data_IF_036859948336
#
_entry.id   IF_036859948336
#
_cell.length_a   1.000
_cell.length_b   1.000
_cell.length_c   1.000
_cell.angle_alpha   90.00
_cell.angle_beta   90.00
_cell.angle_gamma   90.00
#
_symmetry.space_group_name_H-M   'P 1'
#
loop_
_entity.id
_entity.type
_entity.pdbx_description
1 polymer ?
#
# COMPACT_ATOMS: atom_id res chain seq x y z
N UNK A 1 20.83 -9.69 -11.25
CA UNK A 1 19.35 -9.42 -12.33
C UNK A 1 19.87 -7.82 -12.90
N UNK A 2 19.64 -7.66 -13.93
CA UNK A 2 19.79 -6.17 -14.55
C UNK A 2 18.59 -5.07 -13.61
N UNK A 3 18.99 -4.70 -13.35
CA UNK A 3 18.55 -3.00 -12.85
C UNK A 3 16.98 -2.54 -12.86
N UNK A 4 17.20 -2.47 -13.75
CA UNK A 4 16.23 -1.71 -14.18
C UNK A 4 14.55 -2.91 -14.62
N UNK A 5 15.43 -4.23 -14.84
CA UNK A 5 14.08 -5.07 -14.99
C UNK A 5 13.77 -5.25 -13.23
N UNK A 6 14.69 -5.45 -12.34
CA UNK A 6 14.54 -5.57 -11.01
C UNK A 6 13.69 -4.59 -10.37
N UNK A 7 13.75 -3.67 -10.69
CA UNK A 7 12.92 -2.11 -10.63
C UNK A 7 11.82 -2.40 -11.04
N UNK A 8 11.80 -2.29 -11.94
CA UNK A 8 10.38 -2.97 -12.80
C UNK A 8 9.36 -4.18 -12.06
N UNK A 9 10.31 -5.21 -11.59
CA UNK A 9 9.48 -6.49 -11.42
C UNK A 9 9.12 -6.19 -9.61
N UNK A 10 9.88 -5.30 -8.94
CA UNK A 10 9.93 -5.23 -7.92
C UNK A 10 8.69 -4.06 -7.38
N UNK A 11 8.81 -3.11 -8.57
CA UNK A 11 7.24 -2.04 -8.70
C UNK A 11 5.78 -2.89 -8.83
N UNK A 12 5.98 -4.11 -9.71
CA UNK A 12 4.76 -4.63 -9.86
C UNK A 12 4.08 -5.62 -8.55
N UNK A 13 5.62 -6.17 -7.92
CA UNK A 13 5.26 -6.57 -6.84
C UNK A 13 4.89 -6.01 -5.75
N UNK A 14 5.44 -5.26 -5.74
CA UNK A 14 4.45 -3.77 -4.18
C UNK A 14 3.66 -3.65 -4.62
N UNK A 15 3.13 -2.96 -6.11
CA UNK A 15 1.79 -2.58 -6.33
C UNK A 15 0.76 -3.90 -6.08
N UNK A 16 0.97 -4.98 -6.76
CA UNK A 16 -0.35 -6.00 -6.14
C UNK A 16 -0.32 -6.68 -4.86
N UNK A 17 1.30 -6.30 -3.86
CA UNK A 17 1.05 -6.40 -2.27
C UNK A 17 0.33 -5.99 -1.76
N UNK A 18 0.39 -4.44 -1.81
CA UNK A 18 -0.11 -3.79 -1.35
C UNK A 18 -1.81 -3.47 -1.48
N UNK A 19 -1.92 -3.41 -2.56
CA UNK A 19 -3.26 -3.23 -3.35
C UNK A 19 -4.32 -4.57 -3.13
N UNK A 20 -3.97 -5.80 -3.06
CA UNK A 20 -4.44 -6.63 -2.56
C UNK A 20 -4.56 -6.78 -0.81
N UNK A 21 -3.24 -6.75 -0.28
CA UNK A 21 -3.68 -6.24 1.01
C UNK A 21 -4.28 -5.39 1.85
N UNK A 22 -4.63 -3.98 1.36
CA UNK A 22 -5.36 -2.79 1.34
C UNK A 22 -6.98 -3.38 1.24
N UNK A 23 -7.18 -3.90 -0.27
CA UNK A 23 -8.36 -4.15 -0.88
C UNK A 23 -9.04 -5.64 0.30
N UNK A 24 -8.37 -6.95 0.71
CA UNK A 24 -8.50 -7.56 1.88
C UNK A 24 -8.92 -7.37 2.75
N UNK A 25 -8.01 -6.58 3.72
CA UNK A 25 -7.89 -6.18 5.33
C UNK A 25 -9.03 -5.26 4.94
N UNK A 26 -9.30 -3.98 3.99
CA UNK A 26 -10.21 -3.40 4.02
C UNK A 26 -9.88 -2.23 5.03
N UNK A 27 -9.58 -1.07 4.70
CA UNK A 27 -9.25 0.24 5.61
C UNK A 27 -10.51 0.62 5.80
N UNK A 28 -10.79 0.95 6.79
CA UNK A 28 -12.28 0.92 8.01
C UNK A 28 -13.09 1.83 7.16
N UNK A 29 -14.73 1.22 7.21
CA UNK A 29 -16.07 1.78 6.88
C UNK A 29 -16.07 2.83 7.97
N UNK A 30 -15.62 2.88 8.98
CA UNK A 30 -15.55 3.88 10.11
C UNK A 30 -14.65 4.79 9.84
N UNK A 31 -14.62 5.52 9.35
CA UNK A 31 -13.41 6.85 9.33
C UNK A 31 -13.01 7.35 10.24
N UNK A 32 -11.76 6.70 10.88
CA UNK A 32 -10.93 7.42 11.58
C UNK A 32 -10.25 8.83 11.48
N UNK A 33 -10.36 9.02 10.14
CA UNK A 33 -9.45 10.52 9.88
C UNK A 33 -11.01 11.18 8.74
N UNK A 34 -10.79 12.40 9.20
CA UNK A 34 -11.73 13.32 7.98
C UNK A 34 -11.10 13.59 6.50
N UNK A 35 -9.80 13.02 6.30
CA UNK A 35 -9.05 12.97 5.19
C UNK A 35 -9.37 12.04 4.60
N UNK A 36 -9.82 10.55 4.48
CA UNK A 36 -9.98 9.55 3.76
C UNK A 36 -11.01 10.26 2.94
N UNK A 37 -12.42 11.02 4.01
CA UNK A 37 -13.43 11.33 2.77
C UNK A 37 -13.17 12.60 2.29
N UNK A 38 -12.67 13.63 2.87
CA UNK A 38 -12.11 14.95 1.81
C UNK A 38 -11.43 13.85 0.50
N UNK A 39 -10.73 13.42 0.93
CA UNK A 39 -9.95 12.95 -0.98
C UNK A 39 -11.05 12.18 -1.20
N UNK A 40 -11.72 11.05 -1.14
CA UNK A 40 -13.13 10.70 -1.77
C UNK A 40 -14.18 11.68 -2.31
N UNK A 41 -14.45 13.03 -1.64
CA UNK A 41 -15.33 13.56 -2.13
C UNK A 41 -14.67 14.51 -2.65
N UNK A 42 -13.36 15.06 -3.02
CA UNK A 42 -12.24 15.76 -4.36
C UNK A 42 -12.46 14.64 -5.42
N UNK A 43 -12.19 13.64 -5.26
CA UNK A 43 -12.38 12.60 -6.47
C UNK A 43 -13.40 12.52 -6.97
N UNK A 44 -14.64 12.83 -6.37
CA UNK A 44 -15.86 12.48 -7.13
C UNK A 44 -16.22 13.62 -7.27
N UNK A 45 -15.91 15.29 -6.69
CA UNK A 45 -15.96 15.82 -7.59
C UNK A 45 -14.84 16.38 -8.89
N UNK A 46 -14.41 15.48 -8.92
CA UNK A 46 -13.25 15.60 -10.80
C UNK A 46 -14.09 14.67 -11.74
N UNK A 47 -15.57 13.77 -11.15
CA UNK A 47 -15.83 13.04 -11.96
C UNK A 47 -14.81 11.82 -11.80
N UNK A 48 -13.81 11.00 -10.66
CA UNK A 48 -14.03 9.95 -10.39
C UNK A 48 -14.52 9.05 -9.29
N UNK A 49 -14.60 7.76 -10.07
CA UNK A 49 -14.59 7.05 -8.37
C UNK A 49 -14.74 7.07 -7.26
N UNK A 50 -16.00 6.98 -6.36
CA UNK A 50 -15.87 7.24 -4.76
C UNK A 50 -15.48 6.06 -4.42
N UNK A 51 -15.34 5.07 -4.31
CA UNK A 51 -15.28 4.00 -3.90
C UNK A 51 -13.42 3.98 -3.81
N UNK A 52 -12.99 4.01 -4.85
CA UNK A 52 -11.61 4.37 -5.06
C UNK A 52 -10.58 5.83 -4.89
N UNK A 53 -11.37 6.71 -4.66
CA UNK A 53 -11.05 7.72 -3.91
C UNK A 53 -11.26 7.66 -2.48
N UNK A 54 -11.90 6.95 -1.50
CA UNK A 54 -12.25 6.58 -0.66
C UNK A 54 -10.52 5.49 -0.07
N UNK A 55 -10.26 4.61 -0.95
CA UNK A 55 -9.38 3.74 -1.11
C UNK A 55 -7.68 4.15 -0.65
N UNK A 56 -7.83 5.57 -1.92
CA UNK A 56 -6.64 6.39 -2.50
C UNK A 56 -6.57 7.12 -0.89
N UNK A 57 -7.55 7.85 -0.34
CA UNK A 57 -7.62 8.56 0.74
C UNK A 57 -6.87 7.85 2.30
N UNK A 58 -7.39 6.42 2.14
CA UNK A 58 -6.92 5.52 3.72
C UNK A 58 -5.60 5.08 3.02
N UNK A 59 -4.84 4.99 2.38
CA UNK A 59 -3.77 5.30 1.45
C UNK A 59 -2.85 6.13 1.88
N UNK A 60 -3.44 7.31 2.02
CA UNK A 60 -2.78 8.84 2.46
C UNK A 60 -2.82 9.04 4.00
N UNK A 61 -4.06 8.47 5.02
CA UNK A 61 -3.95 8.72 5.77
C UNK A 61 -3.98 7.74 7.13
N UNK A 62 -3.70 6.84 6.81
CA UNK A 62 -3.11 5.72 7.65
C UNK A 62 -1.69 5.17 7.45
N UNK A 63 -0.93 4.06 8.38
CA UNK A 63 0.36 3.05 7.57
C UNK A 63 -0.45 2.20 7.71
N UNK A 64 -0.46 2.26 5.90
CA UNK A 64 -1.69 0.95 4.87
C UNK A 64 -0.21 0.02 4.33
N UNK A 65 -0.81 -0.85 3.52
CA UNK A 65 -0.10 -1.73 2.98
C UNK A 65 1.60 -1.07 2.50
N UNK A 66 1.15 0.27 1.70
CA UNK A 66 2.57 0.75 0.91
C UNK A 66 3.37 1.51 1.97
N UNK A 67 3.03 1.99 3.00
CA UNK A 67 3.52 2.47 3.61
C UNK A 67 4.27 1.53 4.70
N UNK A 68 3.78 0.19 5.08
CA UNK A 68 4.11 -1.15 5.43
C UNK A 68 5.19 -1.26 4.80
N UNK A 69 4.84 -1.55 3.58
CA UNK A 69 6.10 -2.65 2.25
C UNK A 69 7.67 -1.16 2.58
N UNK A 70 6.90 0.19 2.07
CA UNK A 70 8.43 0.91 2.32
C UNK A 70 9.13 0.63 3.01
N UNK A 71 8.30 0.77 4.30
CA UNK A 71 9.57 0.76 5.73
C UNK A 71 10.44 -0.10 5.70
N UNK A 72 9.16 -1.67 5.69
CA UNK A 72 10.30 -3.22 5.57
C UNK A 72 11.33 -3.01 4.68
N UNK A 73 10.92 -2.31 3.08
CA UNK A 73 11.99 -2.35 2.67
C UNK A 73 13.44 -1.59 2.88
N UNK A 74 13.45 -0.90 3.59
CA UNK A 74 14.62 0.33 4.25
C UNK A 74 14.86 -0.70 5.61
N UNK A 75 14.39 -1.17 6.38
CA UNK A 75 14.59 -1.84 7.39
C UNK A 75 15.01 -3.31 7.12
N UNK A 76 15.02 -3.80 6.02
CA UNK A 76 15.32 -5.20 5.69
C UNK A 76 16.74 -4.91 4.80
N UNK A 77 16.81 -3.63 4.24
CA UNK A 77 18.43 -2.69 3.50
C UNK A 77 19.15 -2.97 4.86
N UNK A 78 19.28 -2.51 5.75
CA UNK A 78 19.56 -1.74 6.95
C UNK A 78 20.03 -3.72 7.93
N UNK A 79 19.11 -3.89 8.16
CA UNK A 79 18.79 -5.63 9.36
C UNK A 79 18.56 -6.77 8.61
N UNK A 80 18.60 -6.96 7.45
CA UNK A 80 17.64 -8.06 7.05
C UNK A 80 16.40 -8.50 7.60
N UNK A 81 16.19 -10.13 7.70
CA UNK A 81 14.47 -10.16 8.45
C UNK A 81 14.55 -9.46 9.59
N UNK A 82 15.50 -9.89 10.59
CA UNK A 82 14.99 -8.61 11.65
C UNK A 82 14.73 -7.20 11.40
N UNK A 83 15.06 -6.40 10.75
CA UNK A 83 14.80 -5.23 10.41
C UNK A 83 13.34 -4.92 9.67
N UNK A 84 13.36 -6.01 9.00
CA UNK A 84 11.38 -6.43 8.19
C UNK A 84 10.10 -6.83 9.38
N UNK A 85 10.77 -7.30 10.86
CA UNK A 85 10.30 -8.06 11.95
C UNK A 85 9.88 -6.67 12.70
N UNK A 86 11.07 -5.65 12.92
CA UNK A 86 11.40 -4.16 13.45
C UNK A 86 10.20 -3.30 12.78
N UNK A 87 10.21 -3.37 11.72
CA UNK A 87 9.34 -2.29 10.56
C UNK A 87 8.15 -2.82 10.83
N UNK A 88 7.64 -3.77 10.75
CA UNK A 88 6.07 -4.47 11.06
C UNK A 88 5.76 -4.05 12.60
N UNK A 89 6.53 -4.00 13.38
CA UNK A 89 6.35 -3.44 15.25
C UNK A 89 5.98 -2.13 14.90
N UNK A 90 7.12 -1.25 14.45
CA UNK A 90 6.74 0.03 14.23
C UNK A 90 5.64 0.26 13.40
N UNK A 91 5.10 -0.13 12.39
CA UNK A 91 3.77 -0.02 11.53
C UNK A 91 2.67 -0.34 12.70
N UNK A 92 2.84 -1.50 13.26
CA UNK A 92 1.88 -1.95 14.61
C UNK A 92 1.17 -0.73 14.98
N UNK A 93 2.43 -0.29 15.58
CA UNK A 93 2.33 0.70 17.19
C UNK A 93 1.81 2.07 16.16
N UNK A 94 2.31 2.72 14.66
CA UNK A 94 1.66 4.03 13.94
C UNK A 94 -0.04 3.73 13.57
N UNK A 95 -0.25 2.52 13.39
CA UNK A 95 -1.70 1.60 13.25
C UNK A 95 -2.70 2.45 14.15
N UNK A 96 -2.11 2.06 15.83
CA UNK A 96 -2.64 2.13 16.63
C UNK A 96 -2.88 3.50 16.70
N UNK A 97 -1.66 4.29 16.93
CA UNK A 97 -2.09 5.77 16.87
C UNK A 97 -2.88 6.50 15.59
N UNK A 98 -3.01 5.84 14.68
CA UNK A 98 -4.15 6.56 13.52
C UNK A 98 -5.27 5.49 14.51
N UNK A 99 -5.44 5.14 15.17
CA UNK A 99 -6.80 4.44 15.46
C UNK A 99 -7.02 3.22 13.95
N UNK A 100 -6.62 2.81 13.84
CA UNK A 100 -6.48 1.82 12.48
C UNK A 100 -6.64 0.38 13.32
N UNK A 101 -7.55 -0.47 13.24
CA UNK A 101 -7.25 -1.75 13.35
C UNK A 101 -5.89 -2.56 13.39
N UNK A 102 -5.47 -1.95 12.46
CA UNK A 102 -3.61 -1.86 12.42
C UNK A 102 -3.39 -3.53 11.44
N UNK A 103 -4.21 -4.41 10.71
CA UNK A 103 -4.06 -4.79 9.82
C UNK A 103 -3.34 -4.75 8.50
N UNK A 104 -3.96 -4.05 7.58
CA UNK A 104 -3.31 -3.53 6.28
C UNK A 104 -1.70 -3.00 6.18
N UNK A 105 -1.43 -2.01 7.52
CA UNK A 105 0.06 -2.21 7.33
C UNK A 105 1.14 -2.81 8.08
N UNK A 106 0.45 -3.34 8.95
CA UNK A 106 0.86 -4.75 9.25
C UNK A 106 1.38 -5.99 8.48
N UNK A 107 0.50 -6.44 7.84
CA UNK A 107 0.08 -7.32 7.38
C UNK A 107 1.27 -7.21 6.09
N UNK A 108 1.07 -5.77 5.82
CA UNK A 108 1.67 -5.17 4.09
C UNK A 108 3.30 -5.65 4.52
N UNK A 109 3.63 -4.99 5.92
CA UNK A 109 4.77 -4.95 6.23
C UNK A 109 6.09 -6.70 6.23
N UNK A 110 4.71 -7.67 7.18
CA UNK A 110 5.20 -9.11 7.18
C UNK A 110 5.23 -9.83 5.45
N UNK A 111 4.28 -9.41 5.03
CA UNK A 111 4.46 -9.81 3.62
C UNK A 111 5.08 -9.50 2.73
N UNK A 112 5.35 -7.93 2.53
CA UNK A 112 6.67 -7.20 2.17
C UNK A 112 8.04 -8.06 2.37
N UNK A 113 8.03 -8.20 3.88
CA UNK A 113 9.19 -9.16 4.56
C UNK A 113 9.94 -10.19 3.56
N UNK A 114 8.46 -11.29 4.04
CA UNK A 114 8.28 -12.58 3.13
C UNK A 114 8.78 -12.28 1.87
N UNK A 115 8.21 -11.19 0.68
CA UNK A 115 8.26 -11.28 -0.66
C UNK A 115 9.80 -10.51 -0.86
N UNK A 116 10.72 -10.06 -0.39
CA UNK A 116 12.10 -9.58 -0.26
C UNK A 116 12.73 -10.43 -0.04
N UNK A 117 12.34 -11.57 1.05
CA UNK A 117 13.14 -12.90 1.21
C UNK A 117 13.47 -13.90 -0.07
N UNK A 118 12.04 -13.87 -0.58
CA UNK A 118 11.84 -15.09 -1.15
C UNK A 118 12.12 -14.78 -3.27
N UNK A 119 11.78 -13.67 -3.08
CA UNK A 119 12.69 -12.83 -4.58
C UNK A 119 14.22 -12.42 -4.40
N UNK A 120 14.91 -12.29 -2.76
CA UNK A 120 15.94 -12.92 -3.10
C UNK A 120 16.84 -13.35 -3.88
N UNK A 121 15.97 -14.81 -3.60
CA UNK A 121 16.93 -16.03 -4.71
C UNK A 121 16.77 -15.67 -5.82
N UNK A 122 16.34 -15.11 -6.71
CA UNK A 122 16.44 -14.68 -7.95
C UNK A 122 17.11 -13.35 -8.07
N UNK A 123 17.97 -12.70 -7.21
CA UNK A 123 18.22 -11.37 -7.36
C UNK A 123 17.60 -10.27 -7.41
N UNK A 124 16.28 -9.90 -6.62
CA UNK A 124 15.92 -8.99 -6.67
C UNK A 124 16.35 -8.89 -5.08
N UNK A 125 17.07 -7.26 -5.05
CA UNK A 125 17.46 -6.46 -4.10
C UNK A 125 16.39 -5.83 -2.93
N UNK A 126 16.78 -5.33 -2.01
CA UNK A 126 16.04 -4.76 -0.75
C UNK A 126 15.82 -2.95 -1.39
N UNK A 127 16.81 -2.19 -2.16
CA UNK A 127 16.86 -1.48 -3.11
C UNK A 127 15.84 -1.16 -4.12
N UNK A 128 15.88 -2.25 -5.03
CA UNK A 128 14.91 -2.45 -6.05
C UNK A 128 13.14 -2.47 -5.31
N UNK A 129 13.40 -2.91 -4.28
CA UNK A 129 11.63 -3.02 -3.53
C UNK A 129 11.37 -1.42 -2.82
N UNK A 130 12.32 -0.90 -2.55
CA UNK A 130 12.43 0.77 -2.25
C UNK A 130 12.05 1.50 -3.05
N UNK A 131 12.86 1.32 -4.53
CA UNK A 131 12.40 2.36 -5.66
C UNK A 131 10.84 1.81 -6.36
N UNK A 132 10.87 0.48 -6.09
CA UNK A 132 9.52 0.15 -6.91
C UNK A 132 8.22 0.36 -5.94
N UNK A 133 8.76 0.56 -4.84
CA UNK A 133 7.52 0.65 -3.91
C UNK A 133 6.99 2.39 -3.99
N UNK A 134 8.04 3.14 -4.29
CA UNK A 134 8.29 5.08 -4.44
C UNK A 134 7.30 4.94 -6.00
N UNK A 135 7.59 3.76 -6.78
CA UNK A 135 7.06 4.44 -8.29
C UNK A 135 5.87 3.93 -8.30
N UNK A 136 5.15 2.81 -7.39
CA UNK A 136 4.04 1.89 -7.21
C UNK A 136 2.94 2.92 -6.67
N UNK A 137 3.64 3.33 -5.62
CA UNK A 137 2.53 4.84 -4.84
C UNK A 137 2.40 5.85 -5.89
N UNK A 138 3.34 6.41 -6.68
CA UNK A 138 3.40 7.54 -7.55
C UNK A 138 1.89 6.65 -8.73
N UNK A 139 1.90 5.67 -9.05
CA UNK A 139 1.25 5.12 -9.85
C UNK A 139 -0.26 5.44 -9.31
N UNK A 140 -0.49 5.30 -8.35
CA UNK A 140 -1.81 5.58 -7.45
C UNK A 140 -2.23 6.76 -7.09
N UNK A 141 -1.39 7.49 -6.82
CA UNK A 141 -1.63 8.88 -6.20
C UNK A 141 -1.02 10.05 -6.61
N UNK A 142 -0.05 9.58 -7.14
CA UNK A 142 0.90 10.79 -8.07
C UNK A 142 0.51 11.60 -9.55
N UNK A 143 0.21 10.09 -10.98
CA UNK A 143 0.32 10.65 -11.66
C UNK A 143 -1.11 10.99 -12.17
N UNK A 144 -2.08 10.06 -11.66
CA UNK A 144 -4.04 9.98 -12.43
C UNK A 144 -4.91 9.41 -11.32
N UNK A 145 -4.70 10.52 -10.59
CA UNK A 145 -5.64 9.97 -9.52
C UNK A 145 -7.24 9.46 -9.86
N UNK A 146 -7.36 9.90 -10.44
CA UNK A 146 -9.03 10.37 -11.11
C UNK A 146 -8.79 9.01 -12.09
N UNK A 147 -8.30 8.76 -12.77
CA UNK A 147 -8.03 6.95 -13.37
C UNK A 147 -7.79 6.02 -12.45
N UNK A 148 -6.78 6.25 -11.68
CA UNK A 148 -5.98 5.60 -10.36
C UNK A 148 -7.53 5.48 -9.57
N UNK A 149 -8.43 5.89 -9.45
CA UNK A 149 -9.82 5.60 -8.41
C UNK A 149 -10.50 4.87 -9.39
N UNK A 150 -11.18 5.09 -10.52
CA UNK A 150 -11.55 4.35 -11.11
C UNK A 150 -11.28 3.04 -10.95
N UNK A 151 -9.97 2.66 -11.17
CA UNK A 151 -8.93 1.33 -11.26
C UNK A 151 -9.34 0.32 -10.15
N UNK A 152 -9.23 1.47 -9.12
CA UNK A 152 -9.15 0.98 -7.99
C UNK A 152 -10.61 0.19 -7.27
N UNK A 153 -11.51 1.51 -7.89
CA UNK A 153 -12.81 1.23 -7.65
C UNK A 153 -13.68 -0.53 -8.67
N UNK A 154 -13.39 -0.82 -9.32
CA UNK A 154 -13.07 -1.83 -10.10
C UNK A 154 -12.55 -2.60 -9.21
N UNK A 155 -11.64 -3.35 -8.66
CA UNK A 155 -10.93 -3.97 -7.66
C UNK A 155 -11.57 -4.24 -6.92
N UNK A 156 -12.01 -3.40 -6.00
CA UNK A 156 -12.89 -2.70 -4.47
C UNK A 156 -14.31 -3.86 -5.24
N UNK A 157 -14.98 -3.41 -6.24
CA UNK A 157 -16.00 -4.28 -6.42
C UNK A 157 -15.80 -5.66 -6.37
N UNK A 158 -14.91 -6.13 -7.23
CA UNK A 158 -14.69 -7.80 -7.86
C UNK A 158 -14.32 -8.10 -6.23
N UNK A 159 -14.16 -7.78 -4.94
CA UNK A 159 -13.66 -8.02 -3.87
C UNK A 159 -14.48 -7.86 -2.82
N UNK A 160 -16.35 -7.20 -3.49
CA UNK A 160 -17.24 -7.35 -2.56
C UNK A 160 -17.54 -6.68 -1.94
N UNK A 161 -16.54 -5.16 -1.90
CA UNK A 161 -16.16 -4.21 -1.04
C UNK A 161 -16.69 -2.87 -2.10
N UNK A 162 -17.90 -2.97 -1.22
CA UNK A 162 -18.96 -1.73 -1.94
C UNK A 162 -19.18 -0.65 -1.07
N UNK A 163 -18.36 0.43 -1.36
CA UNK A 163 -18.84 1.82 -0.08
C UNK A 163 -20.32 2.18 -1.29
N UNK A 164 -20.94 1.55 -0.40
CA UNK A 164 -22.24 1.66 -0.32
C UNK A 164 -22.85 3.09 0.23
N UNK A 165 -24.21 4.06 0.29
CA UNK A 165 -24.43 5.14 0.23
C UNK A 165 -25.28 5.33 1.68
#
# INVERSE_FOLDING_TARGET
MNEIIGIILATIICWLNFVIVDTYFGLPEQPGVEGARIVGESIKKRNGDIAGGFFQGNILCSPDASAGTLITSIGYLVLGIPGGIIAAFLVFIGNRLCADPGYAGTVGSLTATLLIFIFSFIGLTPEMFIVGMVIAILTIQGIDQVRASIILGKIADKFNRHAEE
#
